data_IF_203635871915
#
_entry.id   IF_203635871915
#
_cell.length_a   1.000
_cell.length_b   1.000
_cell.length_c   1.000
_cell.angle_alpha   90.00
_cell.angle_beta   90.00
_cell.angle_gamma   90.00
#
_symmetry.space_group_name_H-M   'P 1'
#
loop_
_entity.id
_entity.type
_entity.pdbx_description
1 polymer ?
#
# COMPACT_ATOMS: atom_id res chain seq x y z
N UNK A 1 -31.18 6.99 -24.28
CA UNK A 1 -30.83 5.10 -24.13
C UNK A 1 -29.23 5.21 -23.30
N UNK A 2 -28.89 5.21 -22.58
CA UNK A 2 -27.99 4.57 -21.88
C UNK A 2 -26.42 5.16 -23.04
N UNK A 3 -25.48 5.77 -23.40
CA UNK A 3 -24.75 5.43 -24.43
C UNK A 3 -23.57 4.31 -23.84
N UNK A 4 -23.70 3.99 -22.60
CA UNK A 4 -22.71 2.89 -22.02
C UNK A 4 -23.37 1.62 -22.18
N UNK A 5 -22.02 0.58 -22.99
CA UNK A 5 -22.26 -1.06 -22.92
C UNK A 5 -21.29 -1.32 -22.02
N UNK A 6 -22.31 -2.58 -21.42
CA UNK A 6 -21.80 -3.54 -20.47
C UNK A 6 -21.02 -5.09 -20.71
N UNK A 7 -19.84 -5.30 -20.51
CA UNK A 7 -19.67 -6.69 -20.47
C UNK A 7 -18.96 -7.28 -19.48
N UNK A 8 -20.11 -8.80 -19.44
CA UNK A 8 -19.29 -9.44 -18.07
C UNK A 8 -18.52 -10.60 -19.03
N UNK A 9 -17.41 -11.05 -18.03
CA UNK A 9 -16.30 -11.92 -18.31
C UNK A 9 -16.18 -13.04 -17.66
N UNK A 10 -16.44 -13.95 -17.61
CA UNK A 10 -16.27 -15.36 -16.63
C UNK A 10 -15.40 -16.32 -17.35
N UNK A 11 -14.37 -17.11 -15.94
CA UNK A 11 -13.29 -17.52 -16.26
C UNK A 11 -13.91 -19.16 -16.82
N UNK A 12 -13.62 -19.89 -18.15
CA UNK A 12 -14.38 -21.00 -17.97
C UNK A 12 -13.99 -22.33 -16.64
N UNK A 13 -14.65 -23.22 -16.14
CA UNK A 13 -14.15 -24.00 -15.29
C UNK A 13 -13.28 -24.32 -14.54
N UNK A 14 -12.16 -24.81 -15.94
CA UNK A 14 -11.39 -24.99 -15.43
C UNK A 14 -10.12 -24.70 -15.17
N UNK A 15 -10.43 -23.17 -15.99
CA UNK A 15 -10.01 -21.92 -15.17
C UNK A 15 -10.08 -21.01 -14.37
N UNK A 16 -11.55 -21.28 -13.45
CA UNK A 16 -12.14 -20.40 -12.23
C UNK A 16 -11.49 -20.42 -11.16
N UNK A 17 -9.93 -20.46 -10.88
CA UNK A 17 -9.47 -20.47 -9.55
C UNK A 17 -9.91 -19.47 -8.78
N UNK A 18 -10.45 -17.88 -9.12
CA UNK A 18 -10.83 -17.25 -8.12
C UNK A 18 -12.09 -17.59 -7.95
N UNK A 19 -13.20 -18.36 -8.16
CA UNK A 19 -14.10 -18.71 -8.18
C UNK A 19 -14.34 -19.67 -7.20
N UNK A 20 -12.98 -20.80 -7.12
CA UNK A 20 -12.86 -22.13 -6.78
C UNK A 20 -12.58 -21.55 -5.26
N UNK A 21 -11.13 -20.51 -5.02
CA UNK A 21 -10.47 -20.48 -3.75
C UNK A 21 -11.75 -18.99 -2.84
N UNK A 22 -12.42 -18.57 -3.77
CA UNK A 22 -13.46 -17.82 -3.05
C UNK A 22 -14.95 -18.67 -1.94
N UNK A 23 -14.73 -19.36 -2.80
CA UNK A 23 -15.86 -20.73 -2.40
C UNK A 23 -15.12 -21.86 -1.07
N UNK A 24 -13.74 -21.93 -1.45
CA UNK A 24 -13.39 -22.37 -0.13
C UNK A 24 -13.14 -21.34 0.73
N UNK A 25 -12.22 -19.99 0.56
CA UNK A 25 -12.33 -19.36 2.10
C UNK A 25 -13.89 -19.15 2.23
N UNK A 26 -14.64 -19.09 1.61
CA UNK A 26 -16.43 -18.92 2.50
C UNK A 26 -16.72 -20.18 3.62
N UNK A 27 -16.47 -21.40 2.80
CA UNK A 27 -16.42 -22.42 3.47
C UNK A 27 -15.71 -22.61 4.76
N UNK A 28 -14.26 -22.56 4.42
CA UNK A 28 -13.27 -23.06 5.31
C UNK A 28 -13.06 -22.12 6.56
N UNK A 29 -12.75 -20.79 5.97
CA UNK A 29 -12.58 -19.79 6.94
C UNK A 29 -13.89 -18.66 7.43
N UNK A 30 -14.94 -18.49 6.72
CA UNK A 30 -16.12 -18.24 7.29
C UNK A 30 -16.92 -18.97 7.85
N UNK A 31 -16.62 -20.54 7.68
CA UNK A 31 -17.72 -21.57 8.50
C UNK A 31 -19.24 -21.51 7.42
N UNK A 32 -19.40 -20.94 5.92
CA UNK A 32 -20.35 -20.57 5.88
C UNK A 32 -20.28 -22.26 4.85
N UNK A 33 -21.21 -23.43 4.96
CA UNK A 33 -21.24 -25.04 4.47
C UNK A 33 -23.07 -24.47 3.17
N UNK A 34 -23.62 -23.90 2.97
CA UNK A 34 -24.57 -23.45 2.75
C UNK A 34 -24.46 -23.18 1.21
N UNK A 35 -23.47 -22.46 0.85
CA UNK A 35 -23.06 -21.74 -0.52
C UNK A 35 -22.89 -23.06 -1.76
N UNK A 36 -23.33 -23.78 -2.73
CA UNK A 36 -23.19 -24.37 -3.60
C UNK A 36 -22.42 -23.81 -4.87
N UNK A 37 -22.57 -23.03 -5.08
CA UNK A 37 -21.60 -21.73 -6.37
C UNK A 37 -20.95 -20.92 -5.97
N UNK A 38 -19.79 -20.62 -6.90
CA UNK A 38 -19.43 -19.32 -6.78
C UNK A 38 -19.20 -18.45 -8.02
N UNK A 39 -19.89 -17.50 -8.46
CA UNK A 39 -19.34 -17.28 -10.00
C UNK A 39 -18.56 -16.00 -9.69
N UNK A 40 -17.75 -15.48 -10.36
CA UNK A 40 -16.63 -14.61 -10.60
C UNK A 40 -16.60 -13.82 -11.89
N UNK A 41 -17.54 -12.38 -11.90
CA UNK A 41 -17.41 -12.05 -13.37
C UNK A 41 -16.63 -10.89 -12.90
N UNK A 42 -15.66 -10.62 -14.34
CA UNK A 42 -15.15 -9.22 -14.71
C UNK A 42 -16.07 -8.16 -15.18
N UNK A 43 -16.57 -7.21 -14.53
CA UNK A 43 -17.85 -6.51 -15.60
C UNK A 43 -16.77 -5.30 -15.75
N UNK A 44 -17.22 -4.95 -17.44
CA UNK A 44 -16.48 -3.58 -17.85
C UNK A 44 -17.71 -2.74 -18.53
N UNK A 45 -17.83 -1.42 -18.25
CA UNK A 45 -18.67 -0.57 -18.49
C UNK A 45 -18.00 0.48 -19.22
N UNK A 46 -18.40 0.23 -20.58
CA UNK A 46 -17.38 1.35 -22.08
C UNK A 46 -18.45 2.01 -22.37
N UNK A 47 -18.13 3.59 -22.56
CA UNK A 47 -18.53 4.39 -23.21
C UNK A 47 -17.60 4.93 -24.07
N UNK A 48 -17.98 5.95 -25.00
CA UNK A 48 -17.62 6.34 -26.30
C UNK A 48 -16.66 6.08 -27.06
N UNK A 49 -16.90 4.55 -27.99
CA UNK A 49 -16.61 3.11 -28.46
C UNK A 49 -17.86 3.51 -29.75
N UNK A 50 -16.84 3.44 -30.65
CA UNK A 50 -17.93 2.40 -32.45
C UNK A 50 -18.14 0.89 -31.68
N UNK A 51 -19.35 0.90 -32.60
CA UNK A 51 -19.85 -0.79 -32.46
C UNK A 51 -19.05 -1.59 -33.11
N UNK A 52 -18.48 -1.37 -34.28
CA UNK A 52 -17.39 -1.97 -34.84
C UNK A 52 -16.17 -2.78 -33.95
N UNK A 53 -15.86 -1.42 -33.23
CA UNK A 53 -14.41 -1.25 -32.28
C UNK A 53 -15.23 -2.05 -30.96
N UNK A 54 -16.02 -1.68 -30.71
CA UNK A 54 -16.86 -2.52 -29.53
C UNK A 54 -16.54 -4.18 -29.70
N UNK A 55 -17.29 -4.55 -30.94
CA UNK A 55 -17.50 -5.88 -31.19
C UNK A 55 -16.28 -6.95 -31.07
N UNK A 56 -15.36 -5.78 -32.09
CA UNK A 56 -13.52 -6.31 -31.99
C UNK A 56 -13.22 -6.54 -30.72
N UNK A 57 -13.32 -5.65 -29.36
CA UNK A 57 -13.01 -5.32 -27.70
C UNK A 57 -12.95 -6.39 -27.49
N UNK A 58 -14.48 -6.87 -27.69
CA UNK A 58 -14.81 -8.07 -26.81
C UNK A 58 -14.60 -9.78 -27.23
N UNK A 59 -13.96 -9.79 -28.44
CA UNK A 59 -12.73 -10.84 -28.25
C UNK A 59 -11.73 -10.92 -28.22
N UNK A 60 -11.04 -9.77 -28.01
CA UNK A 60 -9.44 -9.60 -28.14
C UNK A 60 -8.85 -8.20 -27.35
N UNK A 61 -9.76 -7.97 -26.23
CA UNK A 61 -9.19 -6.88 -25.16
C UNK A 61 -9.69 -7.40 -23.81
N UNK A 62 -11.13 -7.59 -23.95
CA UNK A 62 -11.97 -8.08 -22.22
C UNK A 62 -12.01 -9.48 -22.39
N UNK A 63 -12.00 -10.30 -23.12
CA UNK A 63 -12.10 -11.75 -23.25
C UNK A 63 -11.00 -12.31 -23.62
N UNK A 64 -10.12 -13.32 -23.40
CA UNK A 64 -9.54 -14.40 -24.20
C UNK A 64 -10.71 -15.17 -24.55
N UNK A 65 -11.07 -15.99 -25.68
CA UNK A 65 -12.43 -16.83 -26.01
C UNK A 65 -11.63 -18.33 -25.29
N UNK A 66 -10.28 -18.79 -25.58
CA UNK A 66 -10.04 -19.87 -25.33
C UNK A 66 -10.56 -20.35 -23.96
N UNK A 67 -10.19 -19.35 -23.07
CA UNK A 67 -10.38 -19.64 -21.37
C UNK A 67 -11.56 -18.87 -20.69
N UNK A 68 -12.01 -17.88 -21.65
CA UNK A 68 -13.11 -17.25 -21.25
C UNK A 68 -14.76 -17.17 -21.58
N UNK A 69 -15.86 -16.85 -21.18
CA UNK A 69 -17.04 -16.79 -21.68
C UNK A 69 -17.50 -15.28 -21.38
N UNK A 70 -18.00 -14.67 -22.05
CA UNK A 70 -18.21 -13.07 -22.35
C UNK A 70 -20.14 -13.42 -22.69
N UNK A 71 -20.14 -12.58 -21.64
CA UNK A 71 -21.92 -12.25 -21.76
C UNK A 71 -22.24 -10.68 -21.62
N UNK A 72 -23.16 -10.40 -22.93
CA UNK A 72 -23.33 -8.46 -23.03
C UNK A 72 -24.54 -8.62 -22.22
N UNK A 73 -24.50 -7.33 -21.52
CA UNK A 73 -25.33 -6.23 -20.85
C UNK A 73 -26.05 -6.94 -19.78
N UNK A 74 -26.07 -8.58 -19.49
CA UNK A 74 -26.74 -9.49 -18.62
C UNK A 74 -25.68 -10.65 -18.29
N UNK A 75 -25.84 -11.20 -17.08
CA UNK A 75 -25.19 -12.47 -16.74
C UNK A 75 -26.55 -13.50 -16.03
N UNK A 76 -25.94 -14.91 -16.77
CA UNK A 76 -27.18 -15.44 -16.55
C UNK A 76 -26.99 -15.44 -14.57
N UNK A 77 -28.15 -16.01 -14.26
CA UNK A 77 -28.41 -16.21 -12.57
C UNK A 77 -29.20 -17.28 -12.34
N UNK A 78 -28.46 -18.33 -11.40
CA UNK A 78 -30.02 -18.90 -10.85
C UNK A 78 -30.60 -18.44 -10.20
N UNK A 79 -32.22 -19.64 -9.97
CA UNK A 79 -33.03 -18.95 -8.99
C UNK A 79 -32.37 -19.12 -7.36
N UNK A 80 -32.77 -17.79 -6.98
CA UNK A 80 -32.44 -17.55 -5.82
C UNK A 80 -30.90 -16.81 -5.15
N UNK A 81 -30.48 -17.23 -6.23
CA UNK A 81 -29.05 -16.52 -6.40
C UNK A 81 -28.36 -15.30 -5.83
N UNK A 82 -27.90 -14.81 -4.89
CA UNK A 82 -27.29 -13.56 -4.30
C UNK A 82 -26.30 -12.94 -5.15
N UNK A 83 -26.43 -11.79 -5.40
CA UNK A 83 -25.11 -10.97 -6.30
C UNK A 83 -24.90 -9.66 -5.77
N UNK A 84 -23.61 -9.50 -5.68
CA UNK A 84 -23.14 -8.08 -5.66
C UNK A 84 -21.96 -7.22 -6.18
N UNK A 85 -21.67 -6.64 -6.75
CA UNK A 85 -20.55 -5.64 -7.08
C UNK A 85 -19.67 -5.17 -6.41
N UNK A 86 -18.55 -4.97 -6.63
CA UNK A 86 -16.87 -4.51 -6.50
C UNK A 86 -16.79 -3.73 -7.18
N UNK A 87 -16.41 -2.52 -7.00
CA UNK A 87 -15.47 -1.26 -7.86
C UNK A 87 -14.47 -0.64 -6.63
N UNK A 88 -13.46 -0.03 -7.58
CA UNK A 88 -12.49 1.23 -6.65
C UNK A 88 -13.22 2.17 -6.40
N UNK A 89 -12.51 2.67 -5.14
CA UNK A 89 -13.59 3.97 -5.29
C UNK A 89 -12.52 5.61 -5.90
N UNK A 90 -13.11 6.56 -5.80
CA UNK A 90 -12.96 7.70 -6.76
C UNK A 90 -11.53 7.94 -6.29
N UNK A 91 -10.33 8.32 -6.94
CA UNK A 91 -9.09 8.62 -6.70
C UNK A 91 -8.14 7.39 -6.07
N UNK A 92 -8.75 5.88 -6.37
CA UNK A 92 -7.96 4.95 -6.97
C UNK A 92 -7.92 4.45 -8.40
N UNK A 93 -6.40 3.73 -8.69
CA UNK A 93 -6.27 3.68 -10.11
C UNK A 93 -6.53 2.11 -10.62
N UNK A 94 -7.74 2.19 -11.40
CA UNK A 94 -8.07 0.81 -12.15
C UNK A 94 -7.15 0.50 -13.16
N UNK A 95 -6.07 -0.40 -12.83
CA UNK A 95 -5.40 -0.45 -13.73
C UNK A 95 -5.68 -1.53 -15.09
N UNK A 96 -6.90 -2.32 -14.85
CA UNK A 96 -7.65 -3.34 -15.51
C UNK A 96 -8.71 -2.53 -16.55
N UNK A 97 -9.09 -1.21 -16.02
CA UNK A 97 -9.69 -0.36 -16.96
C UNK A 97 -8.58 0.67 -18.13
N UNK A 98 -7.40 0.90 -17.62
CA UNK A 98 -6.10 1.53 -18.15
C UNK A 98 -6.26 0.68 -19.38
N UNK A 99 -5.59 -0.63 -18.76
CA UNK A 99 -4.98 -1.45 -19.90
C UNK A 99 -6.11 -1.67 -21.03
N UNK A 100 -7.34 -1.84 -21.02
CA UNK A 100 -8.76 -2.28 -21.71
C UNK A 100 -8.52 -0.85 -22.30
N UNK A 101 -8.32 0.70 -21.90
CA UNK A 101 -8.42 1.76 -22.98
C UNK A 101 -7.42 1.52 -23.81
N UNK A 102 -6.49 1.33 -23.52
CA UNK A 102 -4.66 1.05 -24.32
C UNK A 102 -4.86 0.34 -25.54
N UNK A 103 -5.16 -0.88 -24.93
CA UNK A 103 -5.88 -2.09 -26.05
C UNK A 103 -6.62 -2.01 -26.95
N UNK A 104 -7.40 -0.79 -26.65
CA UNK A 104 -8.90 -0.52 -27.60
C UNK A 104 -8.12 0.65 -28.56
N UNK A 105 -7.25 1.73 -27.72
CA UNK A 105 -6.41 2.51 -28.83
C UNK A 105 -5.59 1.66 -30.09
N UNK A 106 -4.79 0.33 -29.46
CA UNK A 106 -4.46 -0.51 -30.80
C UNK A 106 -5.30 -1.06 -31.42
N UNK A 107 -6.68 -0.77 -31.28
CA UNK A 107 -7.96 -1.42 -32.77
C UNK A 107 -7.88 -0.08 -33.53
N UNK A 108 -8.42 1.22 -32.83
CA UNK A 108 -8.67 2.49 -33.45
C UNK A 108 -7.72 3.22 -32.69
N UNK A 109 -6.52 3.65 -32.93
CA UNK A 109 -5.67 5.25 -32.74
C UNK A 109 -6.47 6.41 -32.02
N UNK A 110 -7.75 6.31 -33.04
CA UNK A 110 -8.22 7.96 -32.79
C UNK A 110 -9.38 7.76 -31.78
N UNK A 111 -9.74 6.25 -31.17
CA UNK A 111 -10.42 6.35 -29.76
C UNK A 111 -10.60 6.80 -28.50
N UNK A 112 -11.51 7.43 -28.19
CA UNK A 112 -10.80 7.50 -26.77
C UNK A 112 -11.85 7.11 -25.76
N UNK A 113 -12.04 5.83 -25.68
CA UNK A 113 -12.97 5.26 -24.85
C UNK A 113 -13.00 5.60 -23.42
N UNK A 114 -13.93 5.69 -22.76
CA UNK A 114 -14.04 5.62 -21.05
C UNK A 114 -13.80 4.79 -20.78
N UNK A 115 -13.55 3.53 -20.19
CA UNK A 115 -13.49 2.14 -19.37
C UNK A 115 -14.09 2.55 -17.99
N UNK A 116 -14.62 1.58 -16.87
CA UNK A 116 -14.60 1.01 -15.82
C UNK A 116 -14.51 0.07 -15.59
N UNK A 117 -13.88 -0.87 -14.75
CA UNK A 117 -13.88 -2.15 -14.66
C UNK A 117 -14.68 -2.67 -12.89
N UNK A 118 -15.18 -3.37 -12.47
CA UNK A 118 -16.19 -4.04 -11.54
C UNK A 118 -16.02 -5.25 -11.54
N UNK A 119 -15.92 -5.72 -10.42
CA UNK A 119 -15.82 -7.37 -10.03
C UNK A 119 -17.42 -7.87 -9.99
N UNK A 120 -17.83 -8.82 -10.64
CA UNK A 120 -18.84 -9.22 -9.59
C UNK A 120 -19.49 -10.52 -9.21
N UNK A 121 -19.37 -10.88 -8.24
CA UNK A 121 -19.70 -11.72 -7.38
C UNK A 121 -21.47 -12.68 -7.81
N UNK A 122 -21.55 -13.57 -7.81
CA UNK A 122 -22.96 -14.04 -7.82
C UNK A 122 -22.59 -15.84 -6.79
N UNK A 123 -23.30 -15.76 -5.80
CA UNK A 123 -23.64 -16.42 -4.67
C UNK A 123 -24.92 -17.34 -4.78
N UNK A 124 -24.46 -18.83 -4.93
CA UNK A 124 -25.41 -19.85 -5.27
C UNK A 124 -25.49 -20.30 -3.94
N UNK A 125 -27.01 -20.86 -3.08
CA UNK A 125 -26.66 -21.86 -2.18
C UNK A 125 -28.53 -20.91 -1.79
N UNK A 126 -28.41 -21.67 -0.39
CA UNK A 126 -29.17 -21.54 0.56
C UNK A 126 -28.53 -20.09 1.75
N UNK A 127 -28.62 -18.73 1.72
CA UNK A 127 -27.41 -17.97 2.05
C UNK A 127 -28.33 -16.97 2.76
N UNK A 128 -28.38 -17.15 4.53
CA UNK A 128 -28.87 -15.78 5.41
C UNK A 128 -28.17 -14.44 4.73
N UNK A 129 -29.03 -13.48 5.13
CA UNK A 129 -28.98 -12.00 4.77
C UNK A 129 -27.51 -11.99 5.64
N UNK A 130 -27.11 -12.50 6.85
CA UNK A 130 -25.98 -12.31 7.59
C UNK A 130 -24.94 -12.84 7.07
N UNK A 131 -25.08 -14.08 6.72
CA UNK A 131 -23.99 -15.14 5.57
C UNK A 131 -23.08 -13.79 4.57
N UNK A 132 -24.34 -13.41 4.09
CA UNK A 132 -24.16 -12.74 2.55
C UNK A 132 -23.13 -11.36 2.85
N UNK A 133 -23.62 -10.39 4.24
CA UNK A 133 -22.98 -9.47 4.35
C UNK A 133 -21.90 -9.73 5.34
N UNK A 134 -21.52 -11.02 5.41
CA UNK A 134 -20.15 -11.22 5.87
C UNK A 134 -19.45 -11.50 4.72
N UNK A 135 -19.77 -12.80 3.63
CA UNK A 135 -19.19 -12.60 2.42
C UNK A 135 -18.49 -11.47 2.04
N UNK A 136 -19.81 -10.26 1.59
CA UNK A 136 -19.48 -9.19 1.09
C UNK A 136 -17.77 -8.55 1.78
N UNK A 137 -17.93 -8.10 3.34
CA UNK A 137 -17.27 -7.86 3.62
C UNK A 137 -15.86 -8.30 3.99
N UNK A 138 -16.07 -9.88 3.39
CA UNK A 138 -14.31 -10.74 3.17
C UNK A 138 -14.10 -10.19 1.68
N UNK A 139 -14.66 -10.15 0.67
CA UNK A 139 -14.44 -9.39 -0.70
C UNK A 139 -14.05 -8.29 -0.76
N UNK A 140 -14.61 -6.78 -0.06
CA UNK A 140 -14.50 -5.74 -0.10
C UNK A 140 -13.64 -5.02 0.73
N UNK A 141 -12.45 -4.88 0.16
CA UNK A 141 -11.44 -3.76 1.09
C UNK A 141 -11.68 -2.52 1.38
N UNK A 142 -12.24 -2.18 2.64
CA UNK A 142 -12.73 -0.35 2.55
C UNK A 142 -12.00 0.71 2.43
N UNK A 143 -10.69 0.40 2.20
CA UNK A 143 -9.69 1.12 2.03
C UNK A 143 -9.60 1.62 0.04
N UNK A 144 -9.80 0.58 -0.30
CA UNK A 144 -9.47 0.63 -2.01
C UNK A 144 -10.76 0.50 -2.66
N UNK A 145 -11.62 -0.33 -2.29
CA UNK A 145 -13.17 -0.52 -2.97
C UNK A 145 -14.28 -0.03 -1.85
N UNK A 146 -15.16 -0.71 -3.18
CA UNK A 146 -16.86 -0.18 -2.44
C UNK A 146 -17.34 -1.11 -3.10
N UNK A 147 -18.68 -1.16 -2.59
CA UNK A 147 -19.89 -2.18 -3.52
C UNK A 147 -20.71 -0.87 -4.32
N UNK A 148 -21.01 -1.51 -5.38
CA UNK A 148 -21.49 -0.80 -6.91
C UNK A 148 -22.63 -1.28 -6.68
N UNK A 149 -23.63 -0.48 -7.64
CA UNK A 149 -24.62 -1.21 -7.92
C UNK A 149 -24.73 -1.94 -9.33
N UNK A 150 -25.63 -3.23 -9.49
CA UNK A 150 -25.93 -3.68 -10.89
C UNK A 150 -26.19 -3.25 -12.25
N UNK A 151 -27.17 -1.91 -11.53
CA UNK A 151 -27.43 -0.93 -12.53
C UNK A 151 -26.36 -0.44 -13.66
N UNK A 152 -26.55 -0.28 -14.92
CA UNK A 152 -26.02 0.33 -15.74
C UNK A 152 -25.93 2.05 -15.40
N UNK A 153 -25.02 2.23 -15.23
CA UNK A 153 -25.30 4.44 -15.48
C UNK A 153 -25.07 4.87 -16.75
N UNK A 154 -26.06 5.93 -16.94
CA UNK A 154 -25.90 6.52 -18.33
C UNK A 154 -25.16 6.97 -18.57
N UNK A 155 -23.81 7.43 -18.06
CA UNK A 155 -22.45 7.92 -18.64
C UNK A 155 -21.42 7.70 -17.25
N UNK A 156 -20.48 7.13 -17.98
CA UNK A 156 -18.96 6.65 -17.50
C UNK A 156 -18.47 8.38 -17.11
N UNK A 157 -18.93 9.72 -17.53
CA UNK A 157 -17.83 10.99 -17.27
C UNK A 157 -17.96 11.65 -15.97
N UNK A 158 -16.87 11.01 -15.11
CA UNK A 158 -17.48 11.90 -13.61
C UNK A 158 -17.06 13.63 -13.56
N UNK A 159 -18.23 14.24 -13.20
CA UNK A 159 -18.47 15.48 -12.94
C UNK A 159 -17.52 15.59 -11.76
N UNK A 160 -16.67 16.18 -11.66
CA UNK A 160 -15.57 16.55 -10.39
C UNK A 160 -16.11 17.98 -9.57
N UNK A 161 -16.97 18.40 -8.61
CA UNK A 161 -16.96 20.18 -8.25
C UNK A 161 -15.66 20.49 -8.27
N UNK A 162 -15.43 21.72 -8.86
CA UNK A 162 -14.43 22.57 -8.45
C UNK A 162 -13.55 22.13 -6.93
N UNK A 163 -12.57 22.22 -6.39
CA UNK A 163 -12.00 22.21 -5.50
C UNK A 163 -11.88 23.40 -4.64
N UNK A 164 -12.55 23.71 -3.23
CA UNK A 164 -12.68 24.29 -2.42
C UNK A 164 -11.15 25.28 -2.27
N UNK A 165 -11.41 26.40 -2.09
CA UNK A 165 -9.63 27.25 -1.48
C UNK A 165 -9.37 26.81 -0.18
N UNK A 166 -8.01 26.55 -0.20
CA UNK A 166 -7.14 26.38 0.47
C UNK A 166 -7.27 27.29 1.81
N UNK A 167 -7.80 26.70 3.14
CA UNK A 167 -8.30 27.14 4.65
C UNK A 167 -7.41 27.77 4.83
N UNK A 168 -7.24 29.08 5.72
CA UNK A 168 -6.75 29.91 6.24
C UNK A 168 -6.52 29.76 7.44
N UNK A 169 -6.39 29.53 8.82
CA UNK A 169 -6.65 29.86 10.07
C UNK A 169 -7.18 30.89 10.52
N UNK A 170 -8.23 31.76 10.67
CA UNK A 170 -8.03 33.16 10.81
C UNK A 170 -8.05 33.06 12.33
N UNK A 171 -7.17 33.99 12.96
CA UNK A 171 -6.89 34.14 14.25
C UNK A 171 -5.98 33.43 14.58
N UNK A 172 -5.70 32.12 14.18
CA UNK A 172 -4.83 31.33 15.07
C UNK A 172 -3.44 31.84 15.57
N UNK A 173 -2.73 32.97 15.19
CA UNK A 173 -1.87 33.54 15.79
C UNK A 173 -2.13 33.92 17.26
N UNK A 174 -2.89 34.84 16.62
CA UNK A 174 -3.90 34.91 18.77
C UNK A 174 -4.74 33.96 19.33
N UNK A 175 -4.75 32.82 18.93
CA UNK A 175 -5.67 31.94 19.75
C UNK A 175 -4.77 32.13 21.43
N UNK A 176 -6.30 31.49 21.97
CA UNK A 176 -6.45 31.52 23.80
C UNK A 176 -5.59 29.67 23.63
N UNK A 177 -4.92 29.15 24.43
CA UNK A 177 -4.30 27.98 24.53
C UNK A 177 -5.25 26.84 24.69
N UNK A 178 -6.70 26.74 25.49
CA UNK A 178 -8.08 26.04 25.12
C UNK A 178 -8.16 25.89 23.68
N UNK A 179 -8.32 26.93 22.79
CA UNK A 179 -9.15 27.06 21.28
C UNK A 179 -7.96 26.51 20.68
N UNK A 180 -6.64 26.53 20.41
CA UNK A 180 -5.30 26.11 20.06
C UNK A 180 -5.72 24.52 20.32
N UNK A 181 -5.62 24.08 21.36
CA UNK A 181 -5.97 22.50 22.05
C UNK A 181 -6.84 21.97 21.08
N UNK A 182 -8.14 22.71 20.87
CA UNK A 182 -9.43 22.04 19.98
C UNK A 182 -9.44 21.95 18.99
N UNK A 183 -8.35 23.17 18.26
CA UNK A 183 -8.30 23.11 17.06
C UNK A 183 -7.09 21.75 16.85
N UNK A 184 -5.82 21.94 17.57
CA UNK A 184 -5.05 20.31 17.29
C UNK A 184 -5.72 19.33 17.55
N UNK A 185 -6.49 19.10 18.27
CA UNK A 185 -7.07 17.64 18.53
C UNK A 185 -8.28 17.40 17.14
N UNK A 186 -9.13 18.79 16.81
CA UNK A 186 -9.65 18.44 15.30
C UNK A 186 -8.82 18.03 14.37
N UNK A 187 -7.46 18.29 13.74
CA UNK A 187 -6.62 18.07 12.88
C UNK A 187 -5.94 16.76 13.00
N UNK A 188 -5.56 16.03 13.97
CA UNK A 188 -5.11 14.65 14.38
C UNK A 188 -3.25 14.91 13.67
N UNK A 189 -2.89 15.39 14.13
CA UNK A 189 -1.64 16.13 13.58
C UNK A 189 0.11 14.63 14.17
N UNK A 190 0.48 14.84 13.58
CA UNK A 190 1.21 14.04 13.68
C UNK A 190 2.42 14.39 14.86
N UNK A 191 2.61 15.70 14.98
CA UNK A 191 3.58 16.50 15.93
C UNK A 191 2.88 16.56 17.41
N UNK A 192 3.81 17.13 17.96
CA UNK A 192 3.20 17.24 19.59
C UNK A 192 2.31 18.88 19.76
N UNK A 193 1.71 18.64 21.04
CA UNK A 193 1.08 19.80 21.32
C UNK A 193 1.77 21.25 21.64
N UNK A 194 2.87 20.68 21.81
CA UNK A 194 3.90 21.74 22.55
C UNK A 194 4.68 22.36 20.72
N UNK A 195 4.81 21.25 19.70
CA UNK A 195 5.25 21.90 19.12
C UNK A 195 4.58 22.77 18.18
N UNK A 196 2.81 22.07 18.06
CA UNK A 196 1.99 23.12 17.32
C UNK A 196 2.06 24.59 18.25
N UNK A 197 2.38 24.70 19.68
CA UNK A 197 2.27 25.53 20.13
C UNK A 197 3.79 26.82 19.57
N UNK A 198 4.74 26.05 19.49
CA UNK A 198 6.34 26.61 18.53
C UNK A 198 5.91 27.28 17.26
N UNK A 199 5.08 26.40 16.56
CA UNK A 199 4.34 26.57 15.46
C UNK A 199 3.78 28.23 15.48
N UNK A 200 2.42 28.49 16.45
CA UNK A 200 1.42 29.35 16.67
C UNK A 200 2.67 30.51 17.32
N UNK A 201 3.63 30.41 17.77
CA UNK A 201 4.54 31.25 17.86
C UNK A 201 5.28 31.99 16.84
N UNK A 202 5.82 31.27 16.25
CA UNK A 202 6.63 31.57 14.78
C UNK A 202 5.39 32.27 13.85
N UNK A 203 4.18 31.99 13.64
CA UNK A 203 3.47 32.48 12.95
C UNK A 203 3.10 34.46 13.65
N UNK A 204 2.90 34.38 15.06
CA UNK A 204 2.65 35.54 15.82
C UNK A 204 3.96 36.58 15.70
N UNK A 205 5.20 35.99 15.86
CA UNK A 205 5.81 36.67 15.59
C UNK A 205 7.27 37.00 15.00
N UNK A 206 7.00 36.05 14.10
CA UNK A 206 8.18 36.19 12.66
C UNK A 206 7.12 36.20 11.71
N UNK A 207 6.17 35.56 11.15
CA UNK A 207 5.46 35.53 9.96
C UNK A 207 4.51 36.63 10.40
N UNK A 208 3.92 37.27 11.57
CA UNK A 208 2.56 37.79 11.43
C UNK A 208 1.60 38.14 11.06
N UNK A 209 1.42 36.60 10.42
CA UNK A 209 -0.03 36.05 9.77
C UNK A 209 -0.94 34.97 10.74
N UNK A 210 -1.53 34.87 9.64
CA UNK A 210 -2.20 33.11 9.76
C UNK A 210 -1.60 32.50 9.04
N UNK A 211 -1.33 31.05 9.07
CA UNK A 211 -1.41 29.78 8.77
C UNK A 211 -2.60 29.57 7.69
N UNK A 212 -1.94 28.56 6.28
CA UNK A 212 -3.19 28.16 5.75
C UNK A 212 -3.13 26.54 6.45
N UNK A 213 -3.93 25.98 5.93
CA UNK A 213 -4.17 24.52 5.76
C UNK A 213 -2.64 23.65 5.64
N UNK A 214 -2.77 23.78 4.62
CA UNK A 214 -1.32 23.57 3.83
C UNK A 214 -0.12 23.79 4.09
N UNK A 215 0.17 24.86 5.39
CA UNK A 215 1.41 24.71 5.81
C UNK A 215 1.36 24.04 6.87
N UNK A 216 0.32 23.98 7.79
CA UNK A 216 0.39 23.45 9.30
C UNK A 216 0.13 21.77 8.71
N UNK A 217 -0.09 21.11 7.27
CA UNK A 217 0.27 19.48 7.23
C UNK A 217 1.42 19.78 6.50
N UNK A 218 2.35 20.87 5.97
CA UNK A 218 3.51 20.69 5.74
C UNK A 218 4.59 20.23 7.00
N UNK A 219 4.17 21.40 7.53
CA UNK A 219 4.89 21.27 9.30
C UNK A 219 4.65 19.71 9.95
N UNK A 220 3.32 19.61 10.16
CA UNK A 220 3.33 18.27 10.44
C UNK A 220 3.62 17.12 10.19
N UNK A 221 4.25 17.29 8.69
CA UNK A 221 4.75 15.91 8.27
C UNK A 221 5.96 16.85 8.40
N UNK A 222 6.52 17.38 8.33
CA UNK A 222 8.41 17.65 8.92
C UNK A 222 8.73 17.12 10.38
N UNK A 223 7.39 17.37 11.19
CA UNK A 223 7.57 16.97 12.51
C UNK A 223 7.77 15.50 13.27
N UNK A 224 6.58 14.89 11.78
CA UNK A 224 6.50 12.98 11.99
C UNK A 224 8.28 12.43 12.23
N UNK A 225 7.80 11.00 13.44
CA UNK A 225 9.05 11.17 13.00
C UNK A 225 8.82 9.52 11.86
N UNK A 226 9.15 10.17 10.98
CA UNK A 226 9.38 9.40 9.71
C UNK A 226 9.96 8.07 10.13
N UNK A 227 9.98 6.49 10.14
CA UNK A 227 10.36 5.81 10.26
C UNK A 227 11.42 5.20 11.53
N UNK A 228 10.75 6.02 12.59
CA UNK A 228 10.91 6.50 14.32
C UNK A 228 11.94 6.60 14.27
N UNK A 229 12.59 7.32 13.10
CA UNK A 229 13.84 7.52 13.86
C UNK A 229 14.53 8.38 15.14
N UNK A 230 13.92 8.92 15.32
CA UNK A 230 14.04 9.98 16.24
C UNK A 230 13.80 9.10 17.82
N UNK A 231 12.96 8.16 17.48
CA UNK A 231 12.26 7.34 18.53
C UNK A 231 13.56 6.46 18.89
N UNK A 232 14.21 6.06 17.79
CA UNK A 232 15.22 4.91 18.21
C UNK A 232 16.30 5.23 18.53
N UNK A 233 16.41 6.74 18.13
CA UNK A 233 17.56 7.37 18.77
C UNK A 233 17.33 7.59 20.03
N UNK A 234 16.60 8.13 20.46
CA UNK A 234 16.31 8.29 21.56
C UNK A 234 16.87 7.65 23.00
N UNK A 235 17.81 8.42 23.63
CA UNK A 235 18.74 7.98 25.27
C UNK A 235 17.55 7.72 25.92
N UNK A 236 17.81 6.27 25.88
CA UNK A 236 17.43 5.35 27.45
C UNK A 236 18.10 5.50 28.30
N UNK A 237 17.22 6.11 29.47
CA UNK A 237 17.91 6.53 30.85
C UNK A 237 17.48 5.47 32.07
N UNK A 238 16.00 5.17 31.64
CA UNK A 238 15.96 4.36 32.47
C UNK A 238 15.33 2.46 31.84
N UNK A 239 15.20 1.88 31.74
CA UNK A 239 14.26 0.46 31.71
C UNK A 239 14.00 -0.79 32.50
N UNK A 240 12.44 -0.98 32.53
CA UNK A 240 11.84 -1.98 33.36
C UNK A 240 11.32 -2.72 32.68
N UNK A 241 11.49 -3.84 33.17
CA UNK A 241 10.87 -5.23 32.31
C UNK A 241 9.62 -5.70 33.65
N UNK A 242 8.79 -6.03 32.54
CA UNK A 242 7.24 -6.11 33.62
C UNK A 242 7.64 -8.04 34.15
N UNK A 243 6.78 -8.65 35.07
CA UNK A 243 6.67 -9.54 35.02
C UNK A 243 6.02 -10.64 34.14
N UNK A 244 7.04 -11.77 34.14
CA UNK A 244 6.28 -12.62 32.67
C UNK A 244 7.03 -13.99 32.48
N UNK A 245 7.02 -14.61 31.78
CA UNK A 245 7.59 -15.72 31.49
C UNK A 245 8.63 -15.58 30.91
N UNK A 246 9.06 -14.54 29.96
CA UNK A 246 10.15 -14.33 29.20
C UNK A 246 10.87 -13.04 29.79
N UNK A 247 10.51 -12.46 31.18
CA UNK A 247 11.55 -11.45 31.67
C UNK A 247 12.94 -11.96 31.89
N UNK A 248 13.13 -13.07 32.60
CA UNK A 248 14.40 -13.61 33.05
C UNK A 248 15.80 -13.46 31.65
N UNK A 249 15.36 -14.05 30.82
CA UNK A 249 15.97 -14.27 29.39
C UNK A 249 16.27 -12.70 28.66
N UNK A 250 15.02 -11.75 28.88
CA UNK A 250 15.28 -10.81 27.85
C UNK A 250 16.58 -9.77 29.17
N UNK A 251 15.83 -9.62 30.33
CA UNK A 251 16.54 -8.81 31.45
C UNK A 251 18.50 -9.06 31.68
N UNK A 252 18.85 -10.43 30.77
CA UNK A 252 20.15 -11.45 31.02
C UNK A 252 20.41 -10.85 29.42
N UNK A 253 19.83 -10.94 28.27
CA UNK A 253 20.32 -10.43 26.98
C UNK A 253 20.16 -8.95 27.20
N UNK A 254 19.68 -8.07 27.82
CA UNK A 254 19.69 -6.58 28.03
C UNK A 254 21.33 -6.53 28.73
N UNK A 255 21.44 -7.11 29.76
CA UNK A 255 22.25 -6.87 30.61
C UNK A 255 23.71 -7.13 29.46
N UNK A 256 23.95 -8.36 28.73
CA UNK A 256 25.05 -8.69 28.06
C UNK A 256 24.96 -7.54 26.85
N UNK A 257 24.29 -6.86 26.15
CA UNK A 257 23.95 -6.24 25.52
C UNK A 257 24.75 -4.38 26.32
N UNK A 258 24.20 -4.25 27.72
CA UNK A 258 24.76 -3.36 27.96
C UNK A 258 26.54 -3.67 28.38
N UNK A 259 26.95 -4.33 28.70
CA UNK A 259 28.36 -4.81 29.23
C UNK A 259 28.94 -4.45 27.32
N UNK A 260 28.43 -5.25 26.22
CA UNK A 260 29.01 -5.23 24.86
C UNK A 260 29.08 -3.74 24.82
N UNK A 261 28.39 -2.37 25.00
CA UNK A 261 28.14 -1.39 25.29
C UNK A 261 29.16 -0.77 25.59
N UNK A 262 29.29 -0.92 26.85
CA UNK A 262 30.30 -0.62 27.41
C UNK A 262 31.40 -0.74 26.53
N UNK A 263 32.04 -1.63 26.60
CA UNK A 263 33.52 -2.37 26.05
C UNK A 263 33.46 -1.84 24.82
N UNK A 264 32.82 -1.44 24.06
CA UNK A 264 32.73 -1.09 22.39
C UNK A 264 32.68 0.18 22.05
N UNK A 265 32.22 1.42 23.49
CA UNK A 265 32.33 2.56 23.48
C UNK A 265 33.27 2.93 24.41
N UNK A 266 34.40 2.27 25.04
CA UNK A 266 35.47 2.90 25.85
C UNK A 266 35.86 3.76 25.56
N UNK A 267 35.78 4.93 26.61
CA UNK A 267 36.20 6.32 26.31
C UNK A 267 35.13 7.02 25.10
N UNK A 268 34.00 6.76 25.21
CA UNK A 268 33.35 7.72 24.26
C UNK A 268 31.88 8.45 25.12
N UNK A 269 31.93 9.25 25.76
CA UNK A 269 30.75 9.89 26.13
C UNK A 269 29.66 10.53 25.21
N UNK A 270 29.80 10.49 24.05
CA UNK A 270 28.86 10.85 22.89
C UNK A 270 28.27 9.44 22.53
N UNK A 271 28.25 8.43 23.14
CA UNK A 271 27.37 6.82 22.26
C UNK A 271 27.12 6.94 23.53
N UNK A 272 25.02 6.94 23.40
CA UNK A 272 24.28 6.70 24.65
C UNK A 272 23.47 5.57 24.34
N UNK A 273 22.64 4.43 25.21
CA UNK A 273 22.15 3.45 24.71
C UNK A 273 21.09 3.80 24.18
N UNK A 274 20.52 3.47 23.21
CA UNK A 274 19.41 3.62 22.46
C UNK A 274 18.52 2.40 21.99
N UNK A 275 17.56 2.51 20.87
CA UNK A 275 16.96 1.28 20.63
C UNK A 275 17.58 0.93 19.25
N UNK A 276 18.01 2.24 18.70
CA UNK A 276 19.11 2.07 17.45
C UNK A 276 20.03 1.46 17.74
N UNK A 277 21.04 1.48 19.24
CA UNK A 277 22.35 1.13 18.68
C UNK A 277 22.36 -0.21 19.62
N UNK A 278 21.50 -0.68 20.39
CA UNK A 278 20.85 -1.93 20.99
C UNK A 278 20.78 -3.01 19.43
N UNK A 279 19.93 -2.54 18.59
CA UNK A 279 19.69 -3.14 17.16
C UNK A 279 20.65 -3.36 16.34
N UNK A 280 21.93 -2.32 16.31
CA UNK A 280 23.30 -2.73 15.62
C UNK A 280 24.05 -3.08 16.38
N UNK A 281 24.18 -3.24 18.05
CA UNK A 281 25.41 -3.81 18.41
C UNK A 281 26.39 -5.24 17.90
N UNK A 282 24.81 -6.37 18.07
CA UNK A 282 25.54 -7.48 17.08
C UNK A 282 26.33 -7.71 15.74
N UNK A 283 25.98 -6.73 15.05
CA UNK A 283 26.63 -6.59 13.86
C UNK A 283 28.15 -5.50 14.03
N UNK A 284 27.93 -4.81 15.11
CA UNK A 284 29.48 -3.53 15.07
C UNK A 284 30.07 -4.73 16.05
N UNK A 285 29.81 -5.95 16.43
CA UNK A 285 30.76 -6.39 17.41
C UNK A 285 31.33 -7.44 16.74
N UNK A 286 30.28 -8.30 15.64
CA UNK A 286 31.16 -9.10 14.76
C UNK A 286 31.85 -8.45 13.78
N UNK A 287 32.06 -7.05 13.38
CA UNK A 287 33.24 -6.40 12.61
C UNK A 287 34.12 -6.09 13.32
N UNK A 288 33.96 -5.73 14.51
CA UNK A 288 35.17 -5.42 15.22
C UNK A 288 35.82 -6.96 15.64
N UNK A 289 35.13 -8.25 15.59
CA UNK A 289 35.80 -9.23 15.81
C UNK A 289 36.75 -10.16 13.99
N UNK A 290 36.39 -9.54 12.87
CA UNK A 290 36.78 -9.16 11.78
C UNK A 290 35.62 -10.64 11.18
N UNK A 291 34.56 -10.78 11.76
CA UNK A 291 33.69 -11.69 11.39
C UNK A 291 33.17 -11.33 9.98
N UNK A 292 32.99 -10.14 9.30
CA UNK A 292 32.07 -9.68 8.42
C UNK A 292 33.58 -9.10 7.42
N UNK A 293 34.47 -10.09 6.94
CA UNK A 293 35.46 -9.40 6.72
C UNK A 293 35.15 -9.74 4.75
N UNK A 294 34.37 -10.00 4.19
CA UNK A 294 33.57 -10.34 2.89
C UNK A 294 32.67 -8.97 2.87
N UNK A 295 32.62 -8.54 3.92
CA UNK A 295 31.55 -7.19 3.99
C UNK A 295 31.64 -6.32 2.77
N UNK A 296 31.66 -5.48 1.46
CA UNK A 296 32.06 -4.66 0.82
C UNK A 296 32.45 -2.90 2.10
N UNK A 297 33.12 -2.43 1.89
CA UNK A 297 33.31 -1.42 2.50
C UNK A 297 33.18 -0.14 1.45
N UNK A 298 32.45 0.81 1.11
CA UNK A 298 32.05 1.75 -0.03
C UNK A 298 31.68 2.73 0.87
N UNK A 299 32.27 3.85 0.05
CA UNK A 299 31.26 5.41 0.75
C UNK A 299 29.69 5.09 -0.14
N UNK A 300 29.23 4.27 -1.23
CA UNK A 300 27.54 4.04 -0.98
C UNK A 300 26.91 2.86 -0.04
N UNK A 301 26.23 3.26 0.49
CA UNK A 301 25.64 2.74 1.83
C UNK A 301 24.09 2.95 1.64
N UNK A 302 23.88 2.60 0.22
CA UNK A 302 22.49 2.21 0.29
C UNK A 302 21.50 0.80 0.51
N UNK A 303 22.54 -0.06 0.15
CA UNK A 303 22.68 -1.39 0.13
C UNK A 303 23.80 -2.18 0.86
N UNK A 304 23.79 -3.45 1.03
CA UNK A 304 24.62 -4.24 1.92
C UNK A 304 24.98 -4.89 0.84
N UNK A 305 26.42 -4.82 0.35
CA UNK A 305 27.14 -5.96 -0.37
C UNK A 305 28.05 -7.08 0.25
N UNK A 306 28.08 -7.82 -0.26
CA UNK A 306 28.56 -9.50 0.04
C UNK A 306 29.91 -9.19 -0.73
N UNK A 307 31.71 -9.67 -1.08
CA UNK A 307 32.42 -10.18 -1.92
C UNK A 307 32.38 -11.38 -1.30
N UNK A 308 31.49 -12.18 -3.03
CA UNK A 308 31.93 -13.54 -3.37
C UNK A 308 32.85 -14.29 -4.46
N UNK A 309 33.68 -15.26 -3.84
CA UNK A 309 34.64 -15.73 -5.55
C UNK A 309 33.20 -16.40 -6.45
N UNK A 310 33.82 -16.14 -7.41
CA UNK A 310 32.87 -16.81 -8.69
C UNK A 310 33.59 -16.93 -9.82
N UNK A 311 33.63 -18.66 -10.31
CA UNK A 311 34.02 -18.66 -11.76
C UNK A 311 33.27 -18.85 -12.45
N UNK A 312 34.16 -17.96 -13.63
CA UNK A 312 33.71 -17.68 -14.82
C UNK A 312 34.37 -18.08 -15.49
N UNK A 313 33.93 -19.10 -16.78
CA UNK A 313 34.99 -19.42 -17.59
C UNK A 313 35.76 -20.52 -17.41
N UNK A 314 36.28 -20.94 -16.34
CA UNK A 314 37.71 -21.58 -15.52
C UNK A 314 38.72 -20.61 -14.55
N UNK A 315 37.97 -19.19 -14.45
CA UNK A 315 39.01 -18.11 -14.05
C UNK A 315 38.32 -17.50 -12.80
N UNK A 316 38.49 -17.07 -11.58
CA UNK A 316 37.68 -16.87 -10.58
C UNK A 316 37.93 -15.30 -10.73
N UNK A 317 36.64 -14.75 -10.29
CA UNK A 317 36.45 -13.18 -10.11
C UNK A 317 35.67 -12.96 -8.81
N UNK A 318 36.47 -11.89 -8.41
CA UNK A 318 35.53 -11.15 -6.92
C UNK A 318 34.19 -10.42 -7.81
N UNK A 319 33.24 -10.74 -7.50
CA UNK A 319 32.12 -10.84 -7.38
C UNK A 319 31.04 -9.89 -5.81
N UNK A 320 30.14 -8.87 -6.57
CA UNK A 320 29.19 -8.45 -5.38
C UNK A 320 27.56 -9.23 -5.49
N UNK A 321 27.71 -9.51 -4.09
CA UNK A 321 26.00 -10.07 -4.05
C UNK A 321 25.63 -8.38 -3.25
N UNK A 322 24.62 -7.56 -4.18
CA UNK A 322 23.76 -6.56 -3.29
C UNK A 322 22.50 -7.65 -2.67
N UNK A 323 22.18 -7.09 -1.56
CA UNK A 323 20.77 -7.54 -0.52
C UNK A 323 20.49 -6.34 0.00
N UNK A 324 18.85 -6.18 -0.28
CA UNK A 324 18.51 -4.85 0.48
C UNK A 324 17.06 -5.30 0.62
N UNK A 325 16.83 -5.28 1.99
CA UNK A 325 15.69 -5.69 2.67
C UNK A 325 14.54 -4.03 3.43
N UNK A 326 13.71 -3.50 2.58
CA UNK A 326 13.42 -2.00 3.40
C UNK A 326 12.09 -2.54 3.62
N UNK A 327 11.17 -2.71 4.68
CA UNK A 327 9.75 -2.19 4.95
C UNK A 327 9.63 -0.68 4.50
N UNK A 328 8.21 -1.02 3.69
CA UNK A 328 7.55 0.49 3.21
C UNK A 328 6.36 0.90 4.50
N UNK A 329 5.35 1.58 4.40
CA UNK A 329 4.35 1.99 5.28
C UNK A 329 3.18 1.58 4.40
N UNK A 330 3.22 0.53 3.94
CA UNK A 330 1.45 0.45 3.58
C UNK A 330 1.21 0.98 2.40
N UNK A 331 1.99 1.58 1.15
CA UNK A 331 1.42 1.70 0.58
C UNK A 331 0.78 1.53 -0.13
N UNK A 332 0.65 -0.04 -0.84
CA UNK A 332 -0.11 -0.54 -1.26
C UNK A 332 -1.71 -1.14 -0.67
N UNK A 333 -1.64 -0.89 0.51
CA UNK A 333 -2.86 -0.72 1.29
C UNK A 333 -3.62 0.18 0.77
N UNK A 334 -3.37 1.30 0.83
CA UNK A 334 -3.97 2.38 0.44
C UNK A 334 -3.98 3.03 -1.03
N UNK A 335 -3.28 2.92 -1.62
CA UNK A 335 -3.22 2.86 -3.06
C UNK A 335 -2.49 1.80 -3.78
N UNK A 336 -2.94 0.54 -4.05
CA UNK A 336 -2.21 -0.79 -4.49
C UNK A 336 -1.14 -0.55 -5.82
N UNK A 337 -1.93 -0.27 -6.82
CA UNK A 337 -1.07 0.39 -7.99
C UNK A 337 0.04 1.02 -7.72
N UNK A 338 0.25 2.67 -7.17
CA UNK A 338 1.15 3.33 -7.00
C UNK A 338 2.02 2.78 -6.18
N UNK A 339 1.60 2.29 -5.26
CA UNK A 339 1.95 1.73 -3.88
C UNK A 339 3.05 0.73 -4.28
N UNK A 340 2.65 -0.22 -5.36
CA UNK A 340 3.33 -1.70 -5.90
C UNK A 340 4.48 -0.40 -6.60
N UNK A 341 4.25 0.36 -7.48
CA UNK A 341 5.21 0.78 -8.49
C UNK A 341 6.34 1.95 -7.12
N UNK A 342 5.91 2.21 -6.13
CA UNK A 342 6.68 2.85 -5.20
C UNK A 342 7.91 1.97 -4.69
N UNK A 343 7.50 1.02 -4.38
CA UNK A 343 8.07 0.06 -3.73
C UNK A 343 9.47 -0.89 -4.62
N UNK A 344 8.64 -1.62 -5.48
CA UNK A 344 9.13 -1.77 -6.69
C UNK A 344 10.27 -0.82 -7.30
N UNK A 345 10.32 0.34 -7.65
CA UNK A 345 10.82 1.70 -7.54
C UNK A 345 12.27 1.63 -6.72
N UNK A 346 11.76 1.91 -5.71
CA UNK A 346 12.75 1.77 -4.40
C UNK A 346 13.55 0.20 -4.35
N UNK A 347 13.10 -0.82 -4.67
CA UNK A 347 14.20 -1.99 -4.60
C UNK A 347 14.93 -2.05 -5.94
N UNK A 348 14.37 -1.08 -6.91
CA UNK A 348 15.35 -1.09 -8.62
C UNK A 348 16.82 -0.44 -8.21
N UNK A 349 16.08 0.74 -7.61
CA UNK A 349 17.03 2.49 -7.60
C UNK A 349 18.04 2.16 -6.47
N UNK A 350 18.05 1.70 -5.50
CA UNK A 350 19.31 1.84 -4.40
C UNK A 350 20.29 0.47 -4.59
N UNK A 351 20.19 -0.23 -5.29
CA UNK A 351 20.83 -1.58 -5.69
C UNK A 351 21.90 -0.71 -7.04
N UNK A 352 21.16 0.02 -7.77
CA UNK A 352 21.81 0.82 -9.11
C UNK A 352 22.37 2.05 -8.44
N UNK A 353 22.02 2.40 -7.26
CA UNK A 353 22.81 3.02 -6.65
C UNK A 353 24.52 3.27 -6.44
N UNK A 354 24.39 2.05 -5.89
CA UNK A 354 25.82 1.63 -5.96
C UNK A 354 26.05 0.67 -6.97
N UNK A 355 26.02 0.93 -8.46
CA UNK A 355 26.59 0.58 -9.00
C UNK A 355 26.40 -0.93 -9.89
N UNK A 356 25.12 -1.62 -9.40
CA UNK A 356 24.89 -2.97 -9.70
C UNK A 356 23.88 -3.00 -10.51
N UNK A 357 24.08 -4.18 -11.40
CA UNK A 357 22.82 -4.84 -11.77
C UNK A 357 21.43 -5.32 -11.17
N UNK A 358 20.35 -4.86 -11.31
CA UNK A 358 19.20 -5.28 -10.66
C UNK A 358 18.33 -6.44 -11.44
N UNK A 359 17.96 -7.79 -10.94
CA UNK A 359 17.75 -8.91 -11.37
C UNK A 359 16.16 -8.78 -10.59
N UNK A 360 14.86 -9.15 -11.63
CA UNK A 360 14.06 -9.69 -11.07
C UNK A 360 13.66 -11.04 -11.18
#
# INVERSE_FOLDING_TARGET
>A
MSSVRRVYVEKKPDFAVQAKELKHEISSYLGIKTVTAVHVYIRYDVENISEEVFEKACTCVFSEPPVDVLYKEQIPMAEGARVFSVEYLPGQFDQRADSAVQCVQFLDENAAPIIRSATTYVIEGNVTDAEFEAIKHHCINPVDSRETGLEKPETLVTVFPDPEDVKIFDGFKDMAEADLKELYSSLNLAMTFKDFQHIQNYFRNEEKRDPSMTEIRVLDTYWSDHCRHTTFSTELTSVKFDEGDYKTPIEKTYKEYLDAHKDMYKGRDDKFVCLMDLALMAMKKLKAEGKLADQEESDEINACSIVVPVDVDGKEEEWLINFKNETHNHPTEIEPFGGAATCLGGAIRDPLSGRTYVYQ
#
